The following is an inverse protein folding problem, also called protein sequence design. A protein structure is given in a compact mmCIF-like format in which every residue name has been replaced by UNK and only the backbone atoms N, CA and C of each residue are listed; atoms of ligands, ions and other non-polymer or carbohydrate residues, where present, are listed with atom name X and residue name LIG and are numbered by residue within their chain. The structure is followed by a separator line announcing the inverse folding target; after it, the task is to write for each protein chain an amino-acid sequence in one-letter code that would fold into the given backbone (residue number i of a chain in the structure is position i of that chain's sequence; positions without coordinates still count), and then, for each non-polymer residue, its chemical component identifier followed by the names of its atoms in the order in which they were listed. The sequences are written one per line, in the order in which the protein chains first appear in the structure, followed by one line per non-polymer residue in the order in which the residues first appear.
data_IF_769893482282
#
_entry.id   IF_769893482282
#
_cell.length_a   1.000
_cell.length_b   1.000
_cell.length_c   1.000
_cell.angle_alpha   90.00
_cell.angle_beta   90.00
_cell.angle_gamma   90.00
#
_symmetry.space_group_name_H-M   'P 1'
#
loop_
_entity.id
_entity.type
_entity.pdbx_description
1 polymer ?
#
# COMPACT_ATOMS: atom_id res chain seq x y z
N UNK A 1 17.87 -5.05 -26.61
CA UNK A 1 17.03 -4.32 -25.91
C UNK A 1 15.62 -5.08 -25.56
N UNK A 2 15.63 -6.45 -25.59
CA UNK A 2 14.69 -7.12 -24.96
C UNK A 2 14.50 -7.33 -23.59
N UNK A 3 15.60 -7.55 -23.13
CA UNK A 3 16.22 -7.76 -21.87
C UNK A 3 15.93 -7.19 -20.91
N UNK A 4 16.16 -5.41 -20.93
CA UNK A 4 15.84 -4.93 -20.43
C UNK A 4 14.09 -4.30 -20.24
N UNK A 5 13.67 -4.23 -21.33
CA UNK A 5 12.27 -4.50 -22.08
C UNK A 5 11.09 -5.05 -20.65
N UNK A 6 11.90 -6.30 -20.53
CA UNK A 6 11.01 -7.91 -20.38
C UNK A 6 11.35 -7.37 -18.69
N UNK A 7 12.68 -6.88 -18.10
CA UNK A 7 12.55 -6.72 -16.62
C UNK A 7 11.82 -6.05 -15.97
N UNK A 8 11.87 -4.85 -16.67
CA UNK A 8 10.67 -3.30 -16.55
C UNK A 8 9.21 -3.83 -16.26
N UNK A 9 9.09 -4.73 -16.83
CA UNK A 9 7.12 -5.23 -17.38
C UNK A 9 7.13 -5.95 -15.99
N UNK A 10 8.11 -6.72 -15.47
CA UNK A 10 7.93 -7.79 -14.20
C UNK A 10 8.44 -7.24 -12.98
N UNK A 11 8.98 -6.05 -12.87
CA UNK A 11 9.48 -5.28 -12.33
C UNK A 11 7.26 -4.76 -12.01
N UNK A 12 7.17 -4.21 -12.67
CA UNK A 12 5.68 -3.15 -12.78
C UNK A 12 4.71 -4.20 -12.26
N UNK A 13 4.59 -5.50 -12.66
CA UNK A 13 4.28 -6.85 -12.87
C UNK A 13 3.25 -6.86 -10.80
N UNK A 14 4.86 -6.99 -10.71
CA UNK A 14 5.23 -7.31 -8.90
C UNK A 14 4.41 -5.92 -8.31
N UNK A 15 4.75 -4.86 -8.49
CA UNK A 15 4.15 -3.45 -8.28
C UNK A 15 2.61 -3.61 -8.24
N UNK A 16 2.36 -3.75 -9.26
CA UNK A 16 0.81 -3.96 -9.13
C UNK A 16 0.17 -5.37 -8.40
N UNK A 17 0.30 -6.51 -8.23
CA UNK A 17 0.13 -7.14 -7.18
C UNK A 17 0.36 -6.90 -5.83
N UNK A 18 1.02 -6.24 -5.74
CA UNK A 18 1.36 -5.17 -4.21
C UNK A 18 0.41 -4.41 -3.96
N UNK A 19 -0.17 -3.83 -5.00
CA UNK A 19 -0.85 -2.94 -4.80
C UNK A 19 -2.63 -3.47 -4.83
N UNK A 20 -3.03 -4.32 -5.29
CA UNK A 20 -4.02 -5.15 -5.24
C UNK A 20 -4.29 -5.99 -3.89
N UNK A 21 -2.88 -5.86 -3.53
CA UNK A 21 -3.00 -6.39 -1.63
C UNK A 21 -3.12 -5.67 -1.16
N UNK A 22 -2.43 -4.43 -1.09
CA UNK A 22 -2.47 -3.40 -0.14
C UNK A 22 -3.84 -2.92 -0.23
N UNK A 23 -4.62 -2.64 -0.73
CA UNK A 23 -5.79 -1.50 -0.51
C UNK A 23 -6.77 -2.92 0.57
N UNK A 24 -6.71 -3.92 -0.17
CA UNK A 24 -7.66 -4.98 1.31
C UNK A 24 -7.31 -5.12 2.67
N UNK A 25 -5.48 -5.31 2.61
CA UNK A 25 -4.85 -5.16 3.86
C UNK A 25 -5.10 -4.10 4.67
N UNK A 26 -5.18 -3.01 4.36
CA UNK A 26 -5.45 -1.14 4.66
C UNK A 26 -6.58 -1.36 5.59
N UNK A 27 -7.95 -1.35 4.40
CA UNK A 27 -8.96 -1.53 4.66
C UNK A 27 -9.70 -2.36 6.17
N UNK A 28 -8.72 -3.89 6.22
CA UNK A 28 -9.06 -4.44 7.53
C UNK A 28 -8.04 -3.88 8.16
N UNK A 29 -6.90 -3.48 8.59
CA UNK A 29 -6.17 -2.54 9.49
C UNK A 29 -7.10 -1.46 10.35
N UNK A 30 -7.57 -0.84 9.66
CA UNK A 30 -8.68 0.93 9.70
C UNK A 30 -9.86 -0.28 10.37
N UNK A 31 -10.21 -1.45 9.68
CA UNK A 31 -11.80 -1.91 10.84
C UNK A 31 -11.80 -2.60 11.59
N UNK A 32 -10.29 -2.88 12.22
CA UNK A 32 -9.62 -3.59 13.31
C UNK A 32 -9.28 -2.37 14.33
N UNK A 33 -9.01 -1.27 13.73
CA UNK A 33 -8.39 -0.06 14.10
C UNK A 33 -10.20 0.45 15.11
N UNK A 34 -10.79 0.47 14.00
CA UNK A 34 -12.13 0.97 13.91
C UNK A 34 -13.00 0.17 15.74
N UNK A 35 -13.13 -0.94 15.52
CA UNK A 35 -13.68 -2.23 16.34
C UNK A 35 -12.75 -1.56 17.95
N UNK A 36 -11.32 -1.44 17.78
CA UNK A 36 -10.99 -1.72 19.08
C UNK A 36 -11.15 0.33 19.61
N UNK A 37 -11.31 1.05 18.61
CA UNK A 37 -11.56 2.34 18.89
C UNK A 37 -13.43 2.56 19.87
N UNK A 38 -14.06 1.74 19.30
CA UNK A 38 -15.42 1.72 19.59
C UNK A 38 -15.38 1.27 20.58
N UNK A 39 -15.19 -0.09 21.06
CA UNK A 39 -15.38 -1.19 22.40
C UNK A 39 -14.42 -1.21 23.29
N UNK A 40 -12.74 -0.27 23.31
CA UNK A 40 -11.83 -0.18 24.47
C UNK A 40 -11.87 0.12 25.20
N UNK A 41 -13.23 1.09 25.44
CA UNK A 41 -13.25 2.05 26.27
C UNK A 41 -12.09 3.43 26.60
N UNK A 42 -11.62 3.43 27.89
CA UNK A 42 -11.04 4.59 27.94
C UNK A 42 -9.61 4.37 26.97
N UNK A 43 -9.05 3.24 26.74
CA UNK A 43 -8.43 2.57 26.15
C UNK A 43 -8.08 1.91 24.88
N UNK A 44 -9.21 2.02 24.06
CA UNK A 44 -9.90 1.82 22.80
C UNK A 44 -9.14 3.01 21.74
N UNK A 45 -8.93 4.22 22.26
CA UNK A 45 -7.95 5.51 20.98
C UNK A 45 -6.71 4.72 21.15
N UNK A 46 -6.16 4.86 22.76
CA UNK A 46 -4.80 3.82 22.34
C UNK A 46 -4.40 2.44 22.10
N UNK A 47 -5.04 1.74 22.27
CA UNK A 47 -5.08 0.55 21.05
C UNK A 47 -5.47 1.01 19.54
N UNK A 48 -6.22 1.63 19.23
CA UNK A 48 -6.48 2.06 17.94
C UNK A 48 -5.42 3.07 17.04
N UNK A 49 -4.89 4.19 17.58
CA UNK A 49 -3.89 4.64 16.83
C UNK A 49 -2.58 3.73 16.15
N UNK A 50 -2.17 2.75 16.58
CA UNK A 50 -1.44 1.82 15.49
C UNK A 50 -1.70 1.76 14.72
N UNK A 51 -2.81 0.97 14.46
CA UNK A 51 -3.47 -0.09 13.81
C UNK A 51 -3.95 1.27 12.78
N UNK A 52 -4.23 2.72 12.73
CA UNK A 52 -4.93 3.85 11.93
C UNK A 52 -3.62 4.29 11.23
N UNK A 53 -2.20 4.39 11.73
CA UNK A 53 -1.32 5.21 11.48
C UNK A 53 -0.28 4.03 10.90
N UNK A 54 -0.31 2.96 11.36
CA UNK A 54 0.32 1.85 10.24
C UNK A 54 -0.53 1.34 8.77
N UNK A 55 -1.76 1.49 8.63
CA UNK A 55 -2.33 1.26 7.95
C UNK A 55 -2.50 2.85 6.83
N UNK A 56 -2.25 3.93 7.56
CA UNK A 56 -1.89 5.15 6.28
C UNK A 56 -0.77 5.31 5.54
N UNK A 57 0.24 4.95 6.60
CA UNK A 57 1.81 5.08 5.86
C UNK A 57 2.09 3.95 5.34
N UNK A 58 1.17 2.76 5.50
CA UNK A 58 1.44 1.82 4.67
C UNK A 58 0.81 1.68 3.31
N UNK A 59 -0.07 2.43 3.24
CA UNK A 59 -0.89 2.51 2.30
C UNK A 59 -0.44 3.33 1.26
N UNK A 60 -0.05 4.76 1.87
CA UNK A 60 1.28 6.02 1.17
C UNK A 60 2.24 5.79 0.62
N UNK A 61 2.95 4.52 1.67
CA UNK A 61 4.09 3.55 0.75
C UNK A 61 3.82 3.05 -0.42
N UNK A 62 2.83 2.37 -0.41
CA UNK A 62 2.40 1.33 -1.81
C UNK A 62 1.92 2.25 -2.71
N UNK A 63 0.92 3.32 -2.51
CA UNK A 63 0.86 3.94 -3.61
C UNK A 63 1.85 4.93 -4.62
N UNK A 64 2.64 5.06 -3.40
CA UNK A 64 4.22 6.02 -3.68
C UNK A 64 4.81 5.02 -4.74
N UNK A 65 4.79 4.12 -4.11
CA UNK A 65 5.76 3.19 -5.09
C UNK A 65 5.07 3.03 -6.70
N UNK A 66 3.74 2.75 -6.74
CA UNK A 66 2.96 2.86 -7.83
C UNK A 66 3.31 3.68 -8.96
N UNK A 67 3.28 4.93 -8.32
CA UNK A 67 3.26 6.17 -8.86
C UNK A 67 5.20 6.63 -9.29
N UNK A 68 5.75 5.25 -8.69
CA UNK A 68 7.50 5.52 -9.43
C UNK A 68 7.97 4.55 -10.92
N UNK A 69 7.04 3.54 -10.27
CA UNK A 69 6.88 2.70 -11.41
C UNK A 69 6.08 3.35 -12.72
N UNK A 70 4.75 3.96 -12.53
CA UNK A 70 4.19 4.64 -13.42
C UNK A 70 4.96 5.59 -14.29
N UNK A 71 5.77 6.19 -13.60
CA UNK A 71 6.77 7.27 -14.37
C UNK A 71 8.02 6.41 -14.99
N UNK A 72 8.79 5.58 -14.43
CA UNK A 72 9.86 4.64 -14.98
C UNK A 72 9.21 4.24 -16.29
N UNK A 73 8.03 3.68 -16.32
CA UNK A 73 7.41 3.25 -17.57
C UNK A 73 7.10 4.02 -18.72
N UNK A 74 6.67 5.35 -18.19
CA UNK A 74 6.64 6.38 -19.03
C UNK A 74 7.61 6.70 -19.91
N UNK A 75 8.87 7.06 -19.04
CA UNK A 75 10.10 7.72 -19.42
C UNK A 75 11.25 6.62 -20.35
N UNK A 76 10.67 5.33 -20.05
CA UNK A 76 11.62 4.57 -20.79
C UNK A 76 11.00 3.78 -22.30
N UNK A 77 10.03 4.33 -22.65
CA UNK A 77 9.05 3.83 -24.08
C UNK A 77 9.50 4.64 -24.80
N UNK A 78 10.84 5.85 -24.88
CA UNK A 78 10.91 6.34 -25.99
C UNK A 78 11.66 5.42 -26.57
#
# INVERSE_FOLDING_TARGET
MDAVTSTIQFLYEIVKWGQMAALPLAAIAFLVGGILQMTGGAEGGRKARPWYIGAAVGLVVCLGCTAIAQTLQNKITF
#
